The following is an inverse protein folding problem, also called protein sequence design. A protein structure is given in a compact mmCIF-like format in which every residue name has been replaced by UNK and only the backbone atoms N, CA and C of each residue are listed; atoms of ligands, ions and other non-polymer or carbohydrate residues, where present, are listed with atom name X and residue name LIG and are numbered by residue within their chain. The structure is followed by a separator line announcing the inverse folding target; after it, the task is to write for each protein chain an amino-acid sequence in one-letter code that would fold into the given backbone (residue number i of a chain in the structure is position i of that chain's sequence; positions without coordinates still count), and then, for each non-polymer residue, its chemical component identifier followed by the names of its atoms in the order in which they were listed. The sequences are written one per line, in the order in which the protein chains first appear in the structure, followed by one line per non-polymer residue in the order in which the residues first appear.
data_IF_097140985540
#
_entry.id   IF_097140985540
#
_cell.length_a   1.000
_cell.length_b   1.000
_cell.length_c   1.000
_cell.angle_alpha   90.00
_cell.angle_beta   90.00
_cell.angle_gamma   90.00
#
_symmetry.space_group_name_H-M   'P 1'
#
loop_
_entity.id
_entity.type
_entity.pdbx_description
1 polymer ?
#
# COMPACT_ATOMS: atom_id res chain seq x y z
N UNK A 1 34.05 -17.34 -14.26
CA UNK A 1 34.85 -18.23 -14.90
C UNK A 1 35.47 -19.26 -14.04
N UNK A 2 35.53 -20.44 -13.98
CA UNK A 2 36.10 -21.51 -13.04
C UNK A 2 35.85 -22.73 -13.99
N UNK A 3 36.89 -23.36 -14.42
CA UNK A 3 36.52 -24.47 -15.65
C UNK A 3 36.70 -25.93 -14.50
N UNK A 4 35.69 -26.75 -15.05
CA UNK A 4 35.18 -28.07 -14.14
C UNK A 4 36.74 -28.87 -15.63
N UNK A 5 37.51 -29.63 -14.48
CA UNK A 5 38.16 -30.50 -15.13
C UNK A 5 37.81 -31.58 -15.09
N UNK A 6 37.06 -32.73 -16.24
CA UNK A 6 36.83 -34.03 -16.00
C UNK A 6 37.67 -34.88 -15.91
N UNK A 7 38.01 -35.95 -15.31
CA UNK A 7 38.42 -36.99 -15.13
C UNK A 7 38.26 -38.10 -15.97
N UNK A 8 39.63 -38.76 -16.02
CA UNK A 8 39.40 -39.79 -17.40
C UNK A 8 38.82 -41.13 -17.23
N UNK A 9 38.00 -41.78 -18.03
CA UNK A 9 37.82 -43.26 -17.67
C UNK A 9 39.06 -44.30 -17.44
N UNK A 10 38.34 -45.55 -16.35
CA UNK A 10 39.40 -46.42 -16.29
C UNK A 10 38.82 -47.50 -16.67
N UNK A 11 40.08 -48.20 -17.41
CA UNK A 11 39.84 -49.56 -18.23
C UNK A 11 38.95 -51.02 -17.74
N UNK A 12 38.21 -51.55 -18.10
CA UNK A 12 37.65 -52.87 -17.74
C UNK A 12 39.01 -54.03 -17.25
N UNK A 13 39.08 -54.46 -16.40
CA UNK A 13 39.84 -55.88 -15.89
C UNK A 13 39.02 -57.04 -16.39
N UNK A 14 39.78 -57.67 -17.01
CA UNK A 14 39.49 -59.14 -17.46
C UNK A 14 39.14 -60.07 -16.41
N UNK A 15 37.80 -61.04 -16.41
CA UNK A 15 37.03 -61.84 -15.95
C UNK A 15 38.07 -63.11 -15.93
N UNK A 16 38.53 -64.04 -14.99
CA UNK A 16 38.81 -65.03 -14.79
C UNK A 16 37.06 -66.18 -14.34
N UNK A 17 37.59 -67.38 -14.69
CA UNK A 17 36.24 -67.87 -14.13
C UNK A 17 36.63 -68.57 -13.63
N UNK A 18 35.82 -68.50 -12.25
CA UNK A 18 35.85 -69.47 -11.39
C UNK A 18 34.49 -70.29 -10.76
N UNK A 19 34.02 -71.70 -11.43
CA UNK A 19 32.91 -71.92 -11.52
C UNK A 19 33.24 -72.58 -9.94
N UNK A 20 31.75 -72.25 -8.98
CA UNK A 20 32.24 -73.09 -8.29
C UNK A 20 30.31 -73.35 -8.06
N UNK A 21 30.82 -74.99 -7.88
CA UNK A 21 28.88 -75.89 -8.00
C UNK A 21 28.74 -75.68 -6.75
N UNK A 22 27.72 -74.61 -6.31
CA UNK A 22 26.90 -74.38 -5.09
C UNK A 22 26.13 -75.41 -5.08
N UNK A 23 25.76 -76.55 -4.11
CA UNK A 23 24.68 -77.40 -3.79
C UNK A 23 23.56 -76.62 -3.60
N UNK A 24 22.29 -76.77 -4.72
CA UNK A 24 20.88 -76.57 -4.48
C UNK A 24 20.50 -77.15 -3.63
N UNK A 25 20.16 -76.56 -2.66
CA UNK A 25 19.38 -76.63 -1.38
C UNK A 25 18.04 -76.93 -1.81
N UNK A 26 17.09 -77.93 -2.14
CA UNK A 26 15.47 -77.75 -2.17
C UNK A 26 14.99 -76.92 -1.42
N UNK A 27 14.64 -75.46 -1.63
CA UNK A 27 14.15 -74.95 -0.73
C UNK A 27 12.59 -75.23 -0.38
N UNK A 28 12.36 -75.62 0.46
CA UNK A 28 11.19 -76.61 1.10
C UNK A 28 9.93 -75.48 1.11
N UNK A 29 9.53 -75.98 0.03
CA UNK A 29 8.32 -74.68 -0.03
C UNK A 29 6.92 -75.31 0.94
N UNK A 30 7.42 -74.05 1.63
CA UNK A 30 6.00 -74.21 3.05
C UNK A 30 5.06 -73.66 2.52
N UNK A 31 4.06 -74.53 2.60
CA UNK A 31 2.36 -74.10 1.94
C UNK A 31 1.97 -72.79 2.98
N UNK A 32 1.56 -72.11 2.47
CA UNK A 32 0.67 -70.93 2.99
C UNK A 32 -0.57 -71.64 3.48
N UNK A 33 -0.61 -71.54 4.51
CA UNK A 33 -1.83 -71.85 5.72
C UNK A 33 -3.15 -70.66 5.32
N UNK A 34 -4.12 -71.12 5.41
CA UNK A 34 -5.26 -69.77 5.45
C UNK A 34 -5.13 -69.01 6.49
N UNK A 35 -4.57 -69.73 8.17
CA UNK A 35 -4.33 -68.12 8.76
C UNK A 35 -3.43 -67.32 8.82
N UNK A 36 -2.39 -68.06 7.91
CA UNK A 36 -1.28 -66.83 7.30
C UNK A 36 -1.88 -65.91 6.59
N UNK A 37 -2.71 -65.87 5.90
CA UNK A 37 -3.50 -65.35 4.90
C UNK A 37 -4.08 -64.04 5.50
N UNK A 38 -5.10 -65.06 6.53
CA UNK A 38 -6.42 -63.81 7.69
C UNK A 38 -5.06 -62.95 7.87
N UNK A 39 -4.25 -63.44 9.04
CA UNK A 39 -3.34 -62.42 9.47
C UNK A 39 -2.43 -61.40 8.88
N UNK A 40 -2.03 -62.23 7.76
CA UNK A 40 -1.14 -60.93 6.60
C UNK A 40 -2.46 -59.72 6.26
N UNK A 41 -3.60 -60.53 5.89
CA UNK A 41 -4.65 -59.22 6.03
C UNK A 41 -4.55 -58.47 6.76
N UNK A 42 -5.27 -58.75 8.06
CA UNK A 42 -5.28 -57.91 9.16
C UNK A 42 -4.28 -56.54 9.28
N UNK A 43 -2.94 -57.18 9.22
CA UNK A 43 -1.59 -56.55 9.54
C UNK A 43 -1.97 -55.37 8.25
N UNK A 44 -2.14 -56.03 6.93
CA UNK A 44 -2.08 -54.80 6.19
C UNK A 44 -3.26 -53.88 5.94
N UNK A 45 -4.34 -54.42 6.61
CA UNK A 45 -5.79 -53.68 6.38
C UNK A 45 -5.37 -52.62 7.68
N UNK A 46 -4.42 -52.87 8.95
CA UNK A 46 -4.22 -51.86 10.00
C UNK A 46 -2.73 -50.81 9.30
N UNK A 47 -1.99 -51.10 8.43
CA UNK A 47 -1.11 -50.48 7.88
C UNK A 47 -1.64 -49.48 6.81
N UNK A 48 -2.88 -49.80 6.01
CA UNK A 48 -3.29 -49.28 5.14
C UNK A 48 -4.14 -47.97 5.89
N UNK A 49 -4.89 -48.61 7.08
CA UNK A 49 -5.04 -46.96 7.79
C UNK A 49 -4.76 -46.04 8.42
N UNK A 50 -3.30 -46.42 9.39
CA UNK A 50 -2.13 -46.05 9.65
C UNK A 50 -1.80 -44.94 8.49
N UNK A 51 -1.41 -45.53 6.93
CA UNK A 51 -0.67 -44.50 5.95
C UNK A 51 -1.74 -43.60 5.41
N UNK A 52 -3.02 -44.11 5.74
CA UNK A 52 -4.59 -42.89 5.49
C UNK A 52 -4.36 -42.01 6.63
N UNK A 53 -4.59 -42.42 7.46
CA UNK A 53 -4.48 -41.43 8.85
C UNK A 53 -3.32 -40.28 9.09
N UNK A 54 -2.36 -40.70 8.34
CA UNK A 54 -0.90 -39.67 8.39
C UNK A 54 -0.94 -39.03 7.20
N UNK A 55 -1.47 -39.58 6.13
CA UNK A 55 -1.76 -38.77 4.77
C UNK A 55 -2.92 -37.38 5.44
N UNK A 56 -3.73 -37.76 5.69
CA UNK A 56 -4.60 -36.66 5.87
C UNK A 56 -4.15 -35.70 6.86
N UNK A 57 -3.51 -36.03 7.74
CA UNK A 57 -2.73 -34.77 8.44
C UNK A 57 -1.53 -34.10 7.99
N UNK A 58 -1.06 -34.84 6.97
CA UNK A 58 0.23 -33.84 5.92
C UNK A 58 -0.44 -33.42 5.47
N UNK A 59 -2.01 -33.62 4.39
CA UNK A 59 -2.15 -32.56 3.90
C UNK A 59 -2.69 -31.39 4.95
N UNK A 60 -3.38 -31.71 5.41
CA UNK A 60 -3.74 -30.83 6.69
C UNK A 60 -2.70 -29.81 6.66
N UNK A 61 -1.68 -30.06 6.96
CA UNK A 61 -0.52 -29.19 7.64
C UNK A 61 -0.27 -28.63 5.96
N UNK A 62 0.24 -29.16 5.44
CA UNK A 62 0.30 -28.58 3.75
C UNK A 62 -0.21 -27.97 3.64
N UNK A 63 -1.41 -27.72 3.53
CA UNK A 63 -2.63 -26.69 3.38
C UNK A 63 -2.52 -25.52 3.88
N UNK A 64 -2.40 -25.56 5.40
CA UNK A 64 -2.02 -24.34 6.35
C UNK A 64 -1.13 -23.68 6.53
N UNK A 65 0.16 -24.16 6.26
CA UNK A 65 1.23 -23.66 5.30
C UNK A 65 1.44 -22.82 4.58
N UNK A 66 0.13 -23.39 3.32
CA UNK A 66 0.21 -22.86 2.10
C UNK A 66 -0.63 -21.53 2.17
N UNK A 67 -1.36 -21.57 2.65
CA UNK A 67 -2.63 -19.97 3.44
C UNK A 67 -1.78 -19.57 4.26
N UNK A 68 -1.01 -19.54 5.14
CA UNK A 68 -0.48 -19.06 5.71
C UNK A 68 0.86 -18.08 4.90
N UNK A 69 1.41 -18.89 4.36
CA UNK A 69 2.12 -17.97 3.22
C UNK A 69 1.51 -17.07 2.56
N UNK A 70 -0.01 -17.44 1.88
CA UNK A 70 -0.55 -16.67 1.10
C UNK A 70 -1.06 -15.57 1.75
N UNK A 71 -1.38 -15.55 3.40
CA UNK A 71 -1.70 -14.38 3.62
C UNK A 71 -0.53 -13.59 3.98
N UNK A 72 0.61 -13.99 4.35
CA UNK A 72 1.61 -12.89 4.27
C UNK A 72 1.90 -12.13 3.13
N UNK A 73 1.82 -13.26 1.76
CA UNK A 73 2.76 -12.16 0.94
C UNK A 73 1.27 -11.35 0.47
N UNK A 74 0.07 -11.80 0.48
CA UNK A 74 -1.11 -10.40 0.26
C UNK A 74 -1.03 -9.28 1.55
N UNK A 75 -0.47 -9.79 2.81
CA UNK A 75 0.43 -8.50 4.00
C UNK A 75 1.18 -7.60 3.16
N UNK A 76 2.04 -8.30 2.97
CA UNK A 76 3.77 -7.79 2.16
C UNK A 76 3.23 -6.87 1.12
N UNK A 77 2.22 -7.39 -0.42
CA UNK A 77 1.80 -6.52 -1.63
C UNK A 77 1.56 -5.39 -0.87
N UNK A 78 0.24 -5.65 -0.17
CA UNK A 78 -0.61 -4.14 0.41
C UNK A 78 0.32 -2.86 0.92
N UNK A 79 1.09 -3.60 1.95
CA UNK A 79 2.26 -2.97 2.72
C UNK A 79 2.88 -1.79 1.36
N UNK A 80 3.58 -2.37 0.66
CA UNK A 80 4.34 -2.01 -0.64
C UNK A 80 3.66 -1.29 -1.70
N UNK A 81 2.33 -1.35 -2.03
CA UNK A 81 1.56 -0.30 -2.89
C UNK A 81 0.93 0.74 -1.91
N UNK A 82 0.95 0.62 -0.32
CA UNK A 82 0.39 1.72 0.79
C UNK A 82 1.67 2.63 0.74
N UNK A 83 2.86 1.99 0.61
CA UNK A 83 4.40 2.58 0.67
C UNK A 83 5.00 3.14 -0.47
N UNK A 84 4.30 2.28 -1.52
CA UNK A 84 4.52 3.53 -2.93
C UNK A 84 3.92 4.69 -3.31
N UNK A 85 2.40 4.52 -2.51
CA UNK A 85 1.26 5.72 -2.60
C UNK A 85 1.87 6.96 -1.75
N UNK A 86 2.12 6.69 -0.55
CA UNK A 86 2.29 7.56 0.44
C UNK A 86 4.18 8.19 0.18
N UNK A 87 4.80 7.25 -0.20
CA UNK A 87 6.23 8.38 -0.87
C UNK A 87 5.91 8.83 -1.85
N UNK A 88 4.83 8.72 -2.70
CA UNK A 88 4.51 10.00 -3.57
C UNK A 88 3.73 10.56 -3.05
N UNK A 89 3.20 10.95 -2.45
CA UNK A 89 2.24 11.58 -1.84
C UNK A 89 2.60 13.09 -1.65
N UNK A 90 2.01 14.12 -2.30
CA UNK A 90 3.28 15.50 -2.19
C UNK A 90 3.64 15.76 -3.56
N UNK A 91 3.99 14.29 -4.37
CA UNK A 91 4.74 14.84 -5.32
C UNK A 91 4.32 15.85 -6.34
N UNK A 92 4.83 16.96 -6.38
CA UNK A 92 4.98 18.08 -7.64
C UNK A 92 3.96 19.33 -7.01
N UNK A 93 3.44 18.68 -6.18
CA UNK A 93 2.64 20.14 -5.46
C UNK A 93 3.09 20.29 -4.13
N UNK A 94 4.16 19.83 -3.64
CA UNK A 94 4.16 19.53 -2.02
C UNK A 94 5.06 21.17 -1.86
N UNK A 95 6.10 21.69 -2.73
CA UNK A 95 6.98 22.18 -3.31
C UNK A 95 6.24 24.37 -3.32
N UNK A 96 4.69 23.72 -4.03
CA UNK A 96 4.12 25.16 -4.49
C UNK A 96 3.07 25.39 -3.66
N UNK A 97 2.87 24.36 -2.27
CA UNK A 97 1.79 24.41 -1.46
C UNK A 97 1.23 25.89 -0.61
N UNK A 98 2.70 26.60 -0.45
CA UNK A 98 2.27 27.61 0.22
C UNK A 98 2.10 28.89 -0.33
N UNK A 99 2.13 28.76 -1.83
CA UNK A 99 1.72 29.50 -2.48
C UNK A 99 -0.51 29.34 -2.73
N UNK A 100 -0.48 28.36 -2.14
CA UNK A 100 -2.26 27.89 -2.51
C UNK A 100 -2.80 27.59 -0.98
N UNK A 101 -2.05 27.74 0.01
CA UNK A 101 -2.16 28.08 0.99
C UNK A 101 -3.39 29.11 1.73
N UNK A 102 -3.83 30.09 1.01
CA UNK A 102 -5.16 30.92 0.57
C UNK A 102 -6.35 30.82 0.16
N UNK A 103 -5.93 29.46 -0.67
CA UNK A 103 -6.90 28.96 -0.91
C UNK A 103 -7.93 28.07 -0.69
N UNK A 104 -9.50 28.24 -0.53
CA UNK A 104 -10.47 27.63 -0.10
C UNK A 104 -10.29 25.47 0.27
N UNK A 105 -10.80 25.47 1.53
CA UNK A 105 -10.94 24.24 1.77
C UNK A 105 -12.56 23.41 1.78
N UNK A 106 -12.26 22.38 1.38
CA UNK A 106 -13.40 21.42 1.34
C UNK A 106 -13.03 20.14 2.36
N UNK A 107 -14.24 19.98 2.86
CA UNK A 107 -14.44 18.49 3.45
C UNK A 107 -13.63 17.33 2.63
N UNK A 108 -13.50 17.43 1.74
CA UNK A 108 -13.14 16.12 0.87
C UNK A 108 -11.38 16.79 -0.20
N UNK A 109 -10.69 16.34 0.24
CA UNK A 109 -9.72 15.97 -0.42
C UNK A 109 -9.17 16.06 -1.53
N UNK A 110 -10.52 15.37 -2.46
CA UNK A 110 -10.58 15.62 -3.93
C UNK A 110 -11.24 16.99 -5.00
N UNK A 111 -11.66 17.71 -3.86
CA UNK A 111 -12.38 18.91 -4.16
C UNK A 111 -11.86 20.37 -3.50
N UNK A 112 -11.20 19.70 -2.71
CA UNK A 112 -10.09 21.00 -1.85
C UNK A 112 -9.72 21.71 -2.79
N UNK A 113 -9.32 22.78 -3.00
CA UNK A 113 -8.21 23.44 -3.90
C UNK A 113 -6.91 23.69 -3.23
N UNK A 114 -6.82 23.48 -2.02
CA UNK A 114 -5.58 23.47 -1.73
C UNK A 114 -4.79 22.22 -1.63
N UNK A 115 -3.36 22.34 -1.75
CA UNK A 115 -2.64 21.33 -2.35
C UNK A 115 -2.57 20.13 -0.69
N UNK A 116 -3.07 19.72 -0.45
CA UNK A 116 -2.75 18.88 0.93
C UNK A 116 -2.75 17.36 0.66
N UNK A 117 -1.47 17.10 1.01
CA UNK A 117 -0.40 15.54 0.08
C UNK A 117 -1.01 14.33 0.41
N UNK A 118 -1.14 14.17 1.59
CA UNK A 118 -2.47 13.16 2.58
C UNK A 118 -3.46 13.23 3.33
N UNK A 119 -4.03 12.98 3.85
CA UNK A 119 -5.30 12.55 4.66
C UNK A 119 -6.22 10.91 5.19
N UNK A 120 -5.54 10.69 6.76
CA UNK A 120 -6.27 9.69 6.85
C UNK A 120 -7.22 10.06 7.46
N UNK A 121 -8.65 9.20 7.00
CA UNK A 121 -9.63 8.97 7.58
C UNK A 121 -9.95 7.53 8.74
N UNK A 122 -9.49 8.40 9.62
CA UNK A 122 -9.97 7.19 10.86
C UNK A 122 -11.38 6.57 11.18
N UNK A 123 -11.42 4.69 11.12
CA UNK A 123 -12.48 4.04 11.00
C UNK A 123 -13.46 4.54 12.29
N UNK A 124 -12.95 5.36 13.21
CA UNK A 124 -13.84 5.61 14.26
C UNK A 124 -14.02 4.49 15.63
N UNK A 125 -13.04 2.62 15.20
CA UNK A 125 -12.95 2.14 16.24
C UNK A 125 -11.37 1.27 15.55
N UNK A 126 -10.76 0.61 16.59
CA UNK A 126 -9.76 -0.59 16.38
C UNK A 126 -10.45 -1.53 15.68
N UNK A 127 -11.41 -1.98 15.30
CA UNK A 127 -12.09 -2.86 14.40
C UNK A 127 -12.16 -2.79 13.41
N UNK A 128 -12.55 -1.17 12.97
CA UNK A 128 -12.59 -0.98 11.39
C UNK A 128 -11.81 0.15 10.45
N UNK A 129 -11.04 -0.50 9.71
CA UNK A 129 -10.48 -0.25 8.49
C UNK A 129 -10.65 1.71 8.59
N UNK A 130 -9.25 2.38 9.02
CA UNK A 130 -9.10 3.55 8.02
C UNK A 130 -8.93 3.44 6.62
N UNK A 131 -8.94 4.98 6.19
CA UNK A 131 -8.71 5.17 4.99
C UNK A 131 -7.65 6.12 4.34
N UNK A 132 -7.06 6.06 3.07
CA UNK A 132 -5.66 6.52 2.80
C UNK A 132 -5.95 7.43 1.83
N UNK A 133 -6.24 8.62 1.93
CA UNK A 133 -5.92 9.38 0.50
C UNK A 133 -4.63 10.34 0.40
N UNK A 134 -4.39 9.96 -1.18
CA UNK A 134 -3.43 10.64 -1.52
C UNK A 134 -3.48 11.58 -2.41
N UNK A 135 -2.90 12.90 -2.46
CA UNK A 135 -2.00 13.92 -3.62
C UNK A 135 -1.36 13.93 -3.99
N UNK A 136 -1.00 13.82 -5.43
CA UNK A 136 0.10 14.17 -6.21
C UNK A 136 -0.32 14.53 -7.88
N UNK A 137 1.28 15.42 -8.26
CA UNK A 137 1.11 15.33 -9.29
C UNK A 137 1.20 14.63 -10.35
N UNK A 138 0.71 14.86 -11.91
CA UNK A 138 1.40 13.86 -12.86
C UNK A 138 2.31 14.48 -13.83
N UNK A 139 2.22 16.17 -13.81
CA UNK A 139 3.00 16.43 -14.56
C UNK A 139 4.32 16.70 -14.59
N UNK A 140 4.66 16.51 -15.69
CA UNK A 140 6.46 16.87 -15.37
C UNK A 140 7.01 18.23 -15.03
N UNK A 141 6.14 19.26 -14.92
CA UNK A 141 6.80 20.47 -14.04
C UNK A 141 5.95 20.33 -12.90
N UNK A 142 7.10 20.62 -11.85
CA UNK A 142 7.14 20.28 -10.14
C UNK A 142 6.74 22.01 -9.93
N UNK A 143 7.10 22.89 -10.44
CA UNK A 143 6.93 23.93 -9.99
C UNK A 143 5.69 24.75 -10.50
N UNK A 144 5.16 25.68 -9.75
CA UNK A 144 4.21 26.74 -10.10
C UNK A 144 4.60 27.86 -11.64
N UNK A 145 4.16 27.70 -12.37
CA UNK A 145 4.60 28.95 -13.61
C UNK A 145 3.65 30.48 -13.29
N UNK A 146 4.49 31.18 -13.20
CA UNK A 146 3.96 32.65 -12.81
C UNK A 146 2.95 33.08 -13.78
N UNK A 147 1.84 33.95 -13.59
CA UNK A 147 1.48 34.57 -14.55
C UNK A 147 2.14 36.06 -15.12
N UNK A 148 1.92 36.02 -16.65
CA UNK A 148 2.92 37.36 -17.13
C UNK A 148 2.00 38.24 -16.88
N UNK A 149 0.45 38.49 -17.45
CA UNK A 149 0.06 39.42 -17.18
C UNK A 149 -1.19 38.63 -16.12
N UNK A 150 -2.30 40.26 -15.70
CA UNK A 150 -3.48 39.71 -15.53
C UNK A 150 -4.33 38.75 -16.25
N UNK A 151 -4.90 37.86 -15.96
CA UNK A 151 -6.23 37.28 -16.59
C UNK A 151 -7.64 37.63 -16.37
N UNK A 152 -8.59 37.82 -17.12
CA UNK A 152 -9.76 38.27 -16.71
C UNK A 152 -10.37 36.77 -16.53
N UNK A 153 -11.96 37.00 -15.77
CA UNK A 153 -12.65 36.00 -16.19
C UNK A 153 -13.06 35.20 -17.43
N UNK A 154 -12.53 34.40 -17.78
CA UNK A 154 -13.16 33.89 -18.74
C UNK A 154 -11.66 32.48 -19.02
N UNK A 155 -11.27 32.11 -20.01
CA UNK A 155 -10.39 30.64 -20.60
C UNK A 155 -9.34 30.76 -20.82
N UNK A 156 -8.34 31.78 -20.35
CA UNK A 156 -7.44 32.04 -21.04
C UNK A 156 -6.10 32.78 -19.82
N UNK A 157 -5.16 31.81 -19.67
CA UNK A 157 -4.08 32.47 -18.94
C UNK A 157 -2.83 32.54 -19.87
N UNK A 158 -1.97 33.32 -19.16
CA UNK A 158 -0.64 33.81 -20.17
C UNK A 158 0.36 33.61 -19.10
N UNK A 159 1.55 32.37 -18.91
CA UNK A 159 2.23 32.20 -17.88
C UNK A 159 3.72 32.07 -18.65
N UNK A 160 4.98 32.53 -17.36
CA UNK A 160 6.23 32.17 -17.91
C UNK A 160 6.65 30.81 -17.71
N UNK A 161 6.51 30.04 -18.65
CA UNK A 161 6.78 28.52 -19.10
C UNK A 161 7.58 28.02 -20.56
N UNK A 162 8.19 27.42 -20.57
CA UNK A 162 9.31 26.73 -22.28
C UNK A 162 7.93 25.15 -22.22
N UNK A 163 7.58 24.57 -21.17
CA UNK A 163 7.17 23.60 -21.68
C UNK A 163 6.49 23.30 -20.16
N UNK A 164 6.21 22.08 -20.13
CA UNK A 164 5.21 21.02 -19.21
C UNK A 164 3.42 21.55 -19.00
N UNK A 165 3.10 21.75 -19.99
CA UNK A 165 1.62 21.88 -20.37
C UNK A 165 0.73 21.40 -21.18
N UNK A 166 -0.10 20.48 -21.10
CA UNK A 166 -0.92 19.50 -22.27
C UNK A 166 -1.47 19.68 -22.75
N UNK A 167 -2.25 19.69 -23.57
CA UNK A 167 -4.00 19.51 -23.63
C UNK A 167 -4.45 18.10 -22.85
N UNK A 168 -5.64 18.31 -21.85
CA UNK A 168 -6.29 18.18 -21.25
C UNK A 168 -5.41 17.73 -19.60
N UNK A 169 -4.87 18.24 -19.57
CA UNK A 169 -4.27 19.01 -18.36
C UNK A 169 -5.19 19.50 -17.11
N UNK A 170 -4.91 19.04 -15.99
CA UNK A 170 -5.84 19.83 -14.94
C UNK A 170 -4.71 21.04 -14.03
N UNK A 171 -5.01 21.94 -13.74
CA UNK A 171 -4.48 22.89 -13.06
C UNK A 171 -4.98 23.89 -12.13
N UNK A 172 -4.76 24.32 -11.19
CA UNK A 172 -5.00 25.04 -9.93
C UNK A 172 -4.13 26.28 -10.14
N UNK A 173 -5.31 27.80 -10.03
CA UNK A 173 -4.50 29.23 -10.45
C UNK A 173 -5.06 29.21 -8.52
N UNK A 174 -4.13 30.26 -8.43
CA UNK A 174 -4.17 31.08 -7.44
C UNK A 174 -3.70 32.77 -7.56
N UNK A 175 -4.40 33.71 -7.20
CA UNK A 175 -3.91 34.62 -6.74
C UNK A 175 -3.27 34.81 -5.86
N UNK A 176 -2.93 34.30 -4.90
CA UNK A 176 -2.46 34.34 -3.35
C UNK A 176 -2.66 34.83 -2.50
N UNK A 177 -4.25 35.29 -2.82
CA UNK A 177 -5.03 35.99 -1.45
C UNK A 177 -6.40 35.69 -1.39
N UNK A 178 -6.43 34.38 -1.91
CA UNK A 178 -7.73 33.57 -1.28
C UNK A 178 -8.29 33.12 -2.72
N UNK A 179 -8.27 34.12 -4.12
CA UNK A 179 -9.19 33.46 -5.16
C UNK A 179 -8.05 32.50 -6.01
N UNK A 180 -8.94 31.36 -5.87
CA UNK A 180 -8.29 30.01 -6.56
C UNK A 180 -9.40 29.54 -7.57
N UNK A 181 -9.00 28.47 -8.39
CA UNK A 181 -9.86 27.96 -9.36
C UNK A 181 -9.04 26.54 -9.78
N UNK A 182 -9.56 26.14 -10.21
CA UNK A 182 -9.24 24.60 -11.03
C UNK A 182 -9.92 24.82 -12.37
N UNK A 183 -9.54 24.35 -13.66
CA UNK A 183 -8.97 24.04 -15.12
C UNK A 183 -8.51 22.95 -15.58
N UNK A 184 -9.39 23.21 -16.83
CA UNK A 184 -9.05 21.85 -17.45
C UNK A 184 -8.37 22.57 -18.77
N UNK A 185 -6.99 22.39 -19.58
CA UNK A 185 -6.25 22.54 -20.26
C UNK A 185 -6.85 22.40 -21.51
N UNK A 186 -7.38 23.27 -22.43
CA UNK A 186 -7.60 22.52 -24.11
C UNK A 186 -7.01 23.10 -25.04
N UNK A 187 -6.25 24.21 -24.60
CA UNK A 187 -5.55 24.31 -25.99
C UNK A 187 -4.31 24.86 -25.12
N UNK A 188 -2.95 24.92 -25.79
CA UNK A 188 -1.58 25.49 -24.87
C UNK A 188 -0.51 25.75 -26.74
N UNK A 189 -0.30 27.32 -26.27
CA UNK A 189 0.43 28.43 -27.37
C UNK A 189 1.47 28.72 -27.03
N UNK A 190 2.63 28.75 -27.35
CA UNK A 190 3.77 29.58 -27.70
C UNK A 190 3.29 30.82 -27.59
N UNK A 191 3.43 31.75 -27.07
CA UNK A 191 3.31 33.72 -27.08
C UNK A 191 4.44 34.21 -27.23
N UNK A 192 5.90 33.81 -27.30
CA UNK A 192 7.07 34.08 -27.40
C UNK A 192 8.17 34.11 -26.20
N UNK A 193 9.12 34.33 -26.30
CA UNK A 193 10.33 34.05 -25.47
C UNK A 193 10.25 33.65 -23.59
N UNK A 194 10.10 32.57 -24.00
CA UNK A 194 9.24 31.55 -22.29
C UNK A 194 7.85 32.17 -21.82
N UNK A 195 6.82 32.38 -22.63
CA UNK A 195 5.68 32.25 -22.50
C UNK A 195 4.65 31.80 -22.92
N UNK A 196 3.96 30.93 -22.54
CA UNK A 196 2.82 29.85 -23.07
C UNK A 196 1.58 30.68 -22.68
N UNK A 197 0.55 31.03 -23.60
CA UNK A 197 -0.78 31.20 -23.67
C UNK A 197 -1.54 29.38 -23.38
N UNK A 198 -2.52 29.57 -22.35
CA UNK A 198 -3.01 28.70 -21.69
C UNK A 198 -4.61 28.71 -21.97
N UNK A 199 -5.24 28.04 -22.92
CA UNK A 199 -6.38 28.07 -22.73
C UNK A 199 -6.93 27.06 -22.14
N UNK A 200 -8.19 27.14 -21.84
CA UNK A 200 -8.60 26.12 -20.48
C UNK A 200 -10.28 26.39 -20.56
N UNK A 201 -10.56 25.36 -19.70
CA UNK A 201 -12.39 25.38 -19.22
C UNK A 201 -12.41 26.85 -18.50
N UNK A 202 -14.00 27.12 -18.78
CA UNK A 202 -13.81 28.76 -18.04
C UNK A 202 -13.84 28.93 -16.44
N UNK A 203 -13.35 30.00 -16.21
CA UNK A 203 -13.32 30.57 -15.25
C UNK A 203 -13.32 31.58 -14.54
N UNK A 204 -14.70 31.67 -13.83
CA UNK A 204 -15.27 32.28 -13.26
C UNK A 204 -15.01 34.11 -12.54
N UNK A 205 -13.35 33.89 -12.14
CA UNK A 205 -12.84 35.11 -11.44
C UNK A 205 -11.84 35.43 -12.25
N UNK A 206 -11.42 37.29 -12.32
CA UNK A 206 -10.03 37.42 -12.53
C UNK A 206 -9.27 36.85 -11.30
N UNK A 207 -7.97 36.97 -11.94
CA UNK A 207 -6.66 36.36 -11.58
C UNK A 207 -5.86 37.63 -11.90
N UNK A 208 -4.78 38.52 -10.92
CA UNK A 208 -4.10 39.21 -11.22
C UNK A 208 -2.74 38.87 -11.55
N UNK A 209 -1.93 39.67 -12.24
CA UNK A 209 -0.74 39.21 -12.39
C UNK A 209 0.34 38.84 -11.66
N UNK A 210 0.02 38.75 -9.94
CA UNK A 210 0.78 37.94 -9.12
C UNK A 210 0.16 36.56 -9.04
N UNK A 211 -0.44 35.73 -9.40
CA UNK A 211 -1.10 35.07 -9.67
C UNK A 211 -0.39 33.40 -9.87
N UNK A 212 -0.27 32.54 -9.53
CA UNK A 212 0.40 31.03 -9.92
C UNK A 212 -0.83 30.29 -10.43
N UNK A 213 0.04 29.57 -11.30
CA UNK A 213 -0.40 28.20 -11.87
C UNK A 213 -0.08 26.85 -11.75
N UNK A 214 -0.63 25.92 -11.03
CA UNK A 214 -0.34 24.74 -10.69
C UNK A 214 -0.20 23.43 -11.81
N UNK A 215 0.29 22.61 -12.40
CA UNK A 215 0.16 21.73 -13.09
C UNK A 215 -0.48 20.69 -12.25
N UNK A 216 -1.69 19.79 -12.12
CA UNK A 216 -1.75 18.32 -11.78
C UNK A 216 -1.52 17.78 -12.40
N UNK A 217 -1.39 17.57 -14.40
CA UNK A 217 -0.79 16.56 -14.60
C UNK A 217 -2.11 16.51 -15.11
N UNK A 218 -2.57 15.46 -16.10
CA UNK A 218 -3.59 14.99 -17.24
C UNK A 218 -4.81 14.87 -16.26
N UNK A 219 -6.16 15.32 -16.65
CA UNK A 219 -7.08 15.02 -15.84
C UNK A 219 -7.61 13.42 -15.79
N UNK A 220 -7.52 12.87 -16.71
CA UNK A 220 -7.79 11.62 -17.12
C UNK A 220 -6.60 10.53 -16.11
N UNK A 221 -5.96 11.26 -15.41
CA UNK A 221 -4.94 10.26 -14.57
C UNK A 221 -5.47 10.47 -13.12
N UNK A 222 -6.30 11.20 -12.53
CA UNK A 222 -6.35 11.93 -11.63
C UNK A 222 -5.40 12.06 -10.36
N UNK A 223 -5.53 13.04 -10.11
CA UNK A 223 -4.57 13.84 -8.61
C UNK A 223 -4.67 13.29 -7.68
N UNK A 224 -5.48 12.45 -7.22
CA UNK A 224 -6.41 12.32 -6.03
C UNK A 224 -6.61 11.07 -5.77
N UNK A 225 -6.17 10.15 -5.36
CA UNK A 225 -6.46 7.85 -5.03
C UNK A 225 -6.55 7.85 -3.37
N UNK A 226 -7.50 7.17 -3.19
CA UNK A 226 -8.19 6.64 -1.69
C UNK A 226 -7.66 5.16 -2.03
N UNK A 227 -7.63 5.13 -0.56
CA UNK A 227 -6.88 3.81 -0.24
C UNK A 227 -8.26 3.27 0.80
N UNK A 228 -8.73 2.20 0.02
CA UNK A 228 -9.97 1.89 1.15
C UNK A 228 -9.85 0.15 1.42
N UNK A 229 -10.85 -0.33 2.60
CA UNK A 229 -10.95 -1.73 2.58
C UNK A 229 -12.20 -1.92 2.95
N UNK A 230 -13.07 -2.36 1.74
CA UNK A 230 -14.75 -3.01 1.79
C UNK A 230 -14.55 -4.28 1.81
N UNK A 231 -15.41 -5.04 2.30
CA UNK A 231 -16.14 -6.29 2.29
C UNK A 231 -14.49 -7.43 2.39
N UNK A 232 -13.35 -6.87 3.08
CA UNK A 232 -11.74 -7.40 2.83
C UNK A 232 -11.35 -7.78 1.86
N UNK A 233 -11.59 -6.47 1.26
CA UNK A 233 -10.98 -6.38 -0.08
C UNK A 233 -10.05 -4.69 -0.32
N UNK A 234 -8.66 -4.36 0.21
CA UNK A 234 -8.21 -3.35 -0.50
C UNK A 234 -8.17 -2.73 -1.77
N UNK A 235 -8.75 -1.76 -1.70
CA UNK A 235 -8.71 -0.73 -3.38
C UNK A 235 -8.63 0.59 -3.08
N UNK A 236 -8.21 0.87 -4.16
CA UNK A 236 -7.92 2.56 -5.02
C UNK A 236 -9.18 2.46 -5.55
N UNK A 237 -8.89 3.96 -5.60
CA UNK A 237 -10.45 4.82 -6.24
C UNK A 237 -9.22 6.45 -6.59
N UNK A 238 -9.53 6.47 -7.54
CA UNK A 238 -9.63 8.60 -8.36
C UNK A 238 -10.19 8.83 -7.73
N UNK A 239 -10.67 9.52 -7.04
CA UNK A 239 -11.34 10.54 -6.42
C UNK A 239 -11.49 11.96 -7.15
N UNK A 240 -10.82 12.17 -8.12
CA UNK A 240 -10.59 13.75 -8.96
C UNK A 240 -11.76 12.91 -10.29
N UNK A 241 -11.69 12.28 -10.88
CA UNK A 241 -12.17 11.53 -12.23
C UNK A 241 -13.79 11.17 -12.16
N UNK A 242 -13.89 10.52 -10.15
CA UNK A 242 -15.20 9.88 -10.25
C UNK A 242 -14.87 8.12 -10.21
N UNK A 243 -14.13 7.75 -10.31
CA UNK A 243 -13.55 6.63 -10.91
C UNK A 243 -14.45 5.84 -9.93
N UNK A 244 -15.08 3.91 -10.56
CA UNK A 244 -14.96 3.09 -9.61
C UNK A 244 -13.82 2.66 -8.84
N UNK A 245 -14.03 1.99 -7.66
CA UNK A 245 -13.34 1.71 -7.18
C UNK A 245 -12.73 0.50 -7.79
N UNK A 246 -11.75 0.04 -8.05
CA UNK A 246 -10.50 -0.78 -8.32
C UNK A 246 -10.04 -1.83 -7.42
N UNK A 247 -9.99 -2.79 -7.62
CA UNK A 247 -9.72 -4.17 -6.23
C UNK A 247 -8.14 -4.11 -6.45
N UNK A 248 -7.39 -4.07 -5.65
CA UNK A 248 -5.89 -3.97 -5.39
C UNK A 248 -5.90 -6.13 -4.56
N UNK A 249 -5.63 -5.81 -4.17
CA UNK A 249 -6.32 -7.35 -2.98
C UNK A 249 -7.39 -7.96 -2.22
N UNK A 250 -7.68 -9.16 -2.15
CA UNK A 250 -8.42 -9.49 -1.57
C UNK A 250 -8.00 -9.96 0.29
N UNK A 251 -8.80 -10.24 0.91
CA UNK A 251 -8.22 -11.10 2.10
C UNK A 251 -7.50 -10.10 3.58
N UNK A 252 -7.70 -8.81 2.91
CA UNK A 252 -7.61 -7.74 3.72
C UNK A 252 -8.54 -7.46 5.12
N UNK A 253 -8.05 -8.11 6.55
CA UNK A 253 -9.06 -7.91 7.45
C UNK A 253 -9.55 -6.36 8.29
N UNK A 254 -8.24 -5.46 8.24
CA UNK A 254 -8.24 -4.29 8.72
C UNK A 254 -6.84 -3.45 8.05
N UNK A 255 -6.84 -2.59 8.15
CA UNK A 255 -6.02 -1.17 7.55
C UNK A 255 -5.93 0.23 8.57
N UNK A 256 -4.76 0.13 9.40
CA UNK A 256 -4.59 0.95 10.22
C UNK A 256 -3.28 2.24 10.00
N UNK A 257 -3.34 3.42 10.11
CA UNK A 257 -2.33 4.46 9.82
C UNK A 257 -2.70 5.48 10.62
N UNK A 258 -1.17 5.83 10.92
CA UNK A 258 -0.94 7.12 12.15
C UNK A 258 0.14 7.93 11.23
N UNK A 259 -0.28 9.50 11.81
CA UNK A 259 0.98 10.47 11.13
C UNK A 259 2.48 10.13 11.91
N UNK A 260 3.46 10.78 11.82
CA UNK A 260 4.94 10.85 12.43
C UNK A 260 4.74 12.42 12.41
N UNK A 261 4.82 12.77 13.46
CA UNK A 261 4.83 14.54 13.51
C UNK A 261 6.09 14.99 14.62
N UNK A 262 6.49 15.53 14.06
CA UNK A 262 7.78 16.69 14.15
C UNK A 262 6.98 17.71 15.31
N UNK A 263 7.02 17.27 16.46
CA UNK A 263 5.92 18.28 17.22
C UNK A 263 6.92 19.68 17.77
N UNK A 264 8.65 19.59 17.82
CA UNK A 264 8.68 20.86 18.33
C UNK A 264 9.57 21.27 16.88
N UNK A 265 9.43 21.19 15.61
CA UNK A 265 9.81 22.14 14.39
C UNK A 265 11.43 21.73 14.34
N UNK A 266 12.33 20.63 14.79
CA UNK A 266 13.53 20.57 14.74
C UNK A 266 13.48 19.75 13.20
N UNK A 267 12.36 19.56 12.39
CA UNK A 267 13.01 18.41 11.65
C UNK A 267 12.76 16.91 11.66
N UNK A 268 13.39 16.93 12.88
CA UNK A 268 13.18 15.27 13.20
C UNK A 268 11.41 14.88 13.90
N UNK A 269 11.52 13.05 13.56
CA UNK A 269 10.32 12.83 14.15
C UNK A 269 10.58 12.24 15.81
N UNK A 270 9.47 13.01 16.36
CA UNK A 270 9.24 13.08 17.83
C UNK A 270 8.37 11.56 18.44
N UNK A 271 6.77 11.69 17.57
CA UNK A 271 5.78 11.15 17.86
C UNK A 271 4.89 10.57 16.51
N UNK A 272 3.93 9.55 17.20
CA UNK A 272 3.09 9.10 16.73
C UNK A 272 1.45 9.49 17.13
N UNK A 273 0.87 9.68 16.09
CA UNK A 273 -0.29 10.17 16.74
C UNK A 273 -2.12 9.56 15.96
N UNK A 274 -2.49 9.36 15.99
CA UNK A 274 -3.73 8.95 15.23
C UNK A 274 -4.80 10.02 14.46
N UNK A 275 -5.68 9.43 13.70
CA UNK A 275 -6.06 10.22 12.64
C UNK A 275 -7.56 10.84 13.79
N UNK A 276 -7.44 11.16 14.48
CA UNK A 276 -8.86 11.37 15.33
C UNK A 276 -8.88 12.60 15.78
N UNK A 277 -10.37 12.93 16.27
CA UNK A 277 -10.35 14.16 16.75
C UNK A 277 -9.55 14.81 17.97
N UNK A 278 -9.37 13.75 18.84
CA UNK A 278 -9.00 13.90 20.17
C UNK A 278 -7.72 14.64 19.96
N UNK A 279 -6.70 13.88 18.92
CA UNK A 279 -5.60 14.36 19.21
C UNK A 279 -5.40 15.35 18.14
N UNK A 280 -6.47 16.02 17.55
CA UNK A 280 -6.41 17.33 16.27
C UNK A 280 -6.24 16.99 14.84
N UNK A 281 -5.69 15.70 14.73
CA UNK A 281 -5.35 14.95 13.34
C UNK A 281 -6.34 13.92 12.67
N UNK A 282 -7.71 14.82 13.23
CA UNK A 282 -8.68 14.26 12.19
C UNK A 282 -8.51 14.55 10.87
N UNK A 283 -8.96 13.64 9.43
CA UNK A 283 -9.71 14.72 8.50
C UNK A 283 -9.63 15.91 7.57
N UNK A 284 -10.74 16.27 8.65
CA UNK A 284 -11.24 17.75 8.77
C UNK A 284 -10.26 18.31 9.07
N UNK A 285 -9.57 17.76 10.33
CA UNK A 285 -8.50 19.12 10.77
C UNK A 285 -7.38 19.38 9.85
N UNK A 286 -6.64 18.27 9.21
CA UNK A 286 -5.65 18.28 8.26
C UNK A 286 -5.70 19.18 6.99
N UNK A 287 -7.36 19.20 6.95
CA UNK A 287 -7.69 19.69 5.42
C UNK A 287 -7.77 21.14 5.62
N UNK A 288 -8.38 21.40 6.69
CA UNK A 288 -8.30 22.99 7.57
C UNK A 288 -7.25 23.29 7.85
N UNK A 289 -5.79 22.72 8.01
CA UNK A 289 -4.56 22.99 8.81
C UNK A 289 -3.67 24.15 8.12
N UNK A 290 -2.99 24.76 8.12
CA UNK A 290 -2.07 25.86 8.19
C UNK A 290 -1.36 24.75 7.68
N UNK A 291 -0.01 25.78 6.83
CA UNK A 291 1.14 24.96 6.07
C UNK A 291 2.44 24.55 7.21
N UNK A 292 1.86 25.57 8.38
CA UNK A 292 2.70 24.96 9.60
C UNK A 292 2.97 24.40 10.01
N UNK A 293 1.29 23.81 10.03
CA UNK A 293 0.95 22.32 10.68
C UNK A 293 1.20 20.88 10.02
N UNK A 294 1.06 21.01 8.74
CA UNK A 294 1.10 20.30 7.93
C UNK A 294 2.63 19.66 7.38
N UNK A 295 3.35 20.95 7.68
CA UNK A 295 5.14 20.58 7.79
C UNK A 295 5.41 19.66 8.76
N UNK A 296 4.27 19.44 9.66
CA UNK A 296 5.51 18.76 10.78
C UNK A 296 4.64 17.45 10.31
N UNK A 297 4.10 16.86 9.70
CA UNK A 297 3.70 15.70 9.10
C UNK A 297 5.11 15.09 7.95
N UNK A 298 5.89 14.13 9.01
CA UNK A 298 7.20 14.09 8.07
C UNK A 298 7.10 12.17 8.02
N UNK A 299 6.29 11.31 8.26
CA UNK A 299 6.19 10.34 8.06
C UNK A 299 4.77 9.80 8.62
N UNK A 300 4.82 8.55 8.01
CA UNK A 300 3.04 7.41 8.09
C UNK A 300 3.09 6.25 8.27
N UNK A 301 3.08 6.14 9.68
CA UNK A 301 2.73 4.41 10.09
C UNK A 301 1.71 3.69 8.97
N UNK A 302 1.67 2.75 8.47
CA UNK A 302 0.57 1.58 8.12
C UNK A 302 1.06 0.26 8.63
N UNK A 303 -0.41 -0.49 9.30
CA UNK A 303 -0.49 -1.42 9.71
C UNK A 303 -1.62 -2.20 9.01
N UNK A 304 -1.16 -3.36 8.55
CA UNK A 304 -2.36 -4.11 7.92
C UNK A 304 -2.61 -5.31 8.51
N UNK A 305 -3.44 -6.02 8.47
CA UNK A 305 -3.87 -7.28 9.44
C UNK A 305 -4.57 -8.05 7.76
N UNK A 306 -4.27 -8.98 7.44
CA UNK A 306 -4.66 -10.08 6.40
C UNK A 306 -4.94 -11.16 6.95
N UNK A 307 -5.85 -11.92 6.41
CA UNK A 307 -6.02 -13.13 6.83
C UNK A 307 -6.27 -13.99 6.08
N UNK A 308 -5.93 -15.50 5.88
CA UNK A 308 -6.29 -16.58 4.76
C UNK A 308 -7.36 -16.71 4.24
N UNK A 309 -6.98 -17.43 2.70
CA UNK A 309 -8.38 -17.23 1.82
C UNK A 309 -9.65 -18.40 2.25
N UNK A 310 -9.17 -19.47 2.87
CA UNK A 310 -9.91 -20.67 3.71
C UNK A 310 -10.18 -20.44 4.87
N UNK A 311 -11.14 -20.65 5.81
CA UNK A 311 -11.26 -20.87 6.70
C UNK A 311 -10.32 -22.29 7.35
N UNK A 312 -9.69 -22.28 8.71
CA UNK A 312 -9.16 -23.57 9.21
C UNK A 312 -10.40 -23.95 10.38
N UNK A 313 -10.51 -25.15 9.97
CA UNK A 313 -12.08 -25.63 11.49
C UNK A 313 -11.10 -25.70 12.81
N UNK A 314 -9.81 -25.56 12.89
CA UNK A 314 -9.03 -25.61 13.93
C UNK A 314 -8.97 -24.73 15.19
N UNK A 315 -9.65 -23.76 14.20
CA UNK A 315 -9.09 -21.90 14.83
C UNK A 315 -10.59 -21.93 15.44
N UNK A 316 -10.84 -21.73 16.57
CA UNK A 316 -12.43 -21.70 17.12
C UNK A 316 -12.40 -20.70 18.36
N UNK A 317 -11.29 -19.72 18.15
CA UNK A 317 -10.73 -18.80 19.13
C UNK A 317 -10.88 -17.22 17.99
N UNK A 318 -11.06 -15.94 18.99
CA UNK A 318 -11.03 -14.80 18.27
C UNK A 318 -9.59 -14.43 18.34
N UNK A 319 -9.62 -13.36 17.02
CA UNK A 319 -7.91 -13.04 16.95
C UNK A 319 -7.52 -11.61 17.71
N UNK A 320 -6.49 -11.48 18.54
CA UNK A 320 -6.41 -10.59 19.16
C UNK A 320 -5.03 -10.25 18.74
N UNK A 321 -4.87 -8.75 18.26
CA UNK A 321 -3.67 -8.25 16.98
C UNK A 321 -3.24 -6.79 17.83
N UNK A 322 -1.90 -6.72 17.72
CA UNK A 322 -1.15 -5.48 18.15
C UNK A 322 -0.20 -5.01 17.03
N UNK A 323 -0.76 -3.65 16.50
CA UNK A 323 -0.14 -2.12 15.43
C UNK A 323 1.04 -1.68 16.01
N UNK A 324 1.90 -1.40 15.93
CA UNK A 324 2.83 0.03 16.28
C UNK A 324 3.09 -0.20 17.78
N UNK A 325 3.68 -1.22 17.95
CA UNK A 325 4.34 -1.89 19.01
C UNK A 325 5.48 -0.91 19.62
N UNK A 326 6.23 -1.00 20.73
CA UNK A 326 7.03 -0.21 20.96
C UNK A 326 8.11 -1.87 21.41
N UNK A 327 9.71 -1.72 21.69
CA UNK A 327 10.34 -2.64 22.47
C UNK A 327 10.51 -2.73 23.78
N UNK A 328 9.65 -1.20 24.30
CA UNK A 328 9.65 -0.57 25.77
C UNK A 328 8.87 -2.00 26.77
N UNK A 329 9.67 -2.32 27.70
CA UNK A 329 9.05 -3.03 28.96
C UNK A 329 7.16 -2.52 29.19
N UNK A 330 7.43 -1.57 29.14
CA UNK A 330 5.93 -0.47 29.79
C UNK A 330 5.58 -0.29 28.47
N UNK A 331 4.50 -1.18 27.76
CA UNK A 331 3.95 -1.39 26.62
C UNK A 331 2.50 0.01 27.05
N UNK A 332 2.20 0.70 27.83
CA UNK A 332 1.39 1.37 28.18
C UNK A 332 2.15 2.54 27.70
N UNK A 333 3.06 3.40 27.78
CA UNK A 333 3.72 4.47 27.38
C UNK A 333 3.86 3.96 25.60
N UNK A 334 3.77 3.26 25.12
CA UNK A 334 4.42 3.43 23.70
C UNK A 334 3.26 4.63 22.55
N UNK A 335 3.92 5.40 22.08
CA UNK A 335 2.89 6.07 21.47
C UNK A 335 2.28 6.16 20.33
N UNK A 336 0.64 5.97 19.93
CA UNK A 336 0.31 5.01 18.98
C UNK A 336 0.17 3.62 19.19
N UNK A 337 0.69 3.12 20.08
CA UNK A 337 0.28 1.56 20.08
C UNK A 337 -1.93 0.71 19.90
N UNK A 338 -1.54 0.62 18.94
CA UNK A 338 -2.84 0.31 18.66
C UNK A 338 -3.40 -1.46 19.06
N UNK A 339 -4.21 -2.03 19.22
CA UNK A 339 -4.94 -3.03 19.82
C UNK A 339 -6.65 -3.42 19.65
N UNK A 340 -6.57 -4.85 19.07
CA UNK A 340 -8.07 -5.04 19.16
C UNK A 340 -8.11 -6.84 18.92
N UNK A 341 -9.22 -6.59 18.77
CA UNK A 341 -9.66 -8.53 18.42
C UNK A 341 -10.84 -8.35 17.52
N UNK A 342 -10.51 -9.54 17.17
CA UNK A 342 -11.64 -10.10 15.98
C UNK A 342 -12.41 -11.04 16.36
N UNK A 343 -13.76 -10.80 16.94
CA UNK A 343 -13.94 -11.64 17.42
C UNK A 343 -13.85 -13.27 17.09
N UNK A 344 -14.46 -14.28 17.71
CA UNK A 344 -14.33 -15.80 17.04
C UNK A 344 -15.23 -15.90 16.46
N UNK A 345 -16.65 -15.31 16.25
CA UNK A 345 -17.54 -15.33 15.31
C UNK A 345 -17.31 -14.48 13.82
N UNK A 346 -16.57 -14.01 14.40
CA UNK A 346 -16.02 -12.96 12.96
C UNK A 346 -14.98 -13.64 12.49
N UNK A 347 -14.36 -14.06 13.23
CA UNK A 347 -12.50 -15.04 12.79
C UNK A 347 -13.17 -15.98 12.11
N UNK A 348 -14.22 -16.62 12.27
CA UNK A 348 -14.68 -17.69 11.51
C UNK A 348 -13.88 -18.98 10.79
N UNK A 349 -12.79 -18.89 11.92
CA UNK A 349 -11.42 -20.07 11.26
C UNK A 349 -10.45 -19.58 10.79
N UNK A 350 -10.54 -18.64 10.46
CA UNK A 350 -9.43 -17.49 9.70
C UNK A 350 -7.97 -17.21 10.44
N UNK A 351 -6.86 -17.96 9.76
CA UNK A 351 -5.57 -17.22 10.56
C UNK A 351 -5.49 -15.63 10.15
N UNK A 352 -4.70 -14.96 10.71
CA UNK A 352 -4.09 -13.37 10.28
C UNK A 352 -2.76 -13.32 10.44
N UNK A 353 -2.56 -12.78 9.68
CA UNK A 353 -0.77 -12.18 9.69
C UNK A 353 -1.61 -10.33 9.88
N UNK A 354 -0.49 -10.12 10.90
CA UNK A 354 -0.44 -8.57 10.80
C UNK A 354 1.30 -8.18 10.74
N UNK A 355 0.81 -7.18 9.99
CA UNK A 355 2.15 -6.25 9.29
C UNK A 355 2.38 -5.38 9.61
N UNK A 356 3.16 -4.50 9.59
CA UNK A 356 3.77 -2.59 9.81
C UNK A 356 4.56 -2.35 9.37
N UNK A 357 4.98 -0.91 8.79
CA UNK A 357 6.30 -0.63 8.15
C UNK A 357 5.70 1.12 8.73
N UNK A 358 7.04 1.95 8.16
CA UNK A 358 6.75 2.82 8.68
C UNK A 358 7.47 3.27 6.88
N UNK A 359 6.65 4.46 6.18
CA UNK A 359 7.05 5.31 5.71
C UNK A 359 7.33 7.13 5.86
N UNK A 360 8.54 7.52 5.15
CA UNK A 360 8.99 8.63 5.64
C UNK A 360 8.47 9.49 3.97
N UNK A 361 7.99 10.57 4.45
CA UNK A 361 7.43 11.17 3.24
C UNK A 361 8.10 12.28 2.57
N UNK A 362 8.68 11.82 1.92
CA UNK A 362 10.08 12.33 0.99
C UNK A 362 9.55 13.77 0.66
N UNK A 363 8.42 13.97 -0.12
CA UNK A 363 8.35 14.93 -0.61
C UNK A 363 7.98 16.29 -0.10
N UNK A 364 7.39 15.66 1.45
CA UNK A 364 6.78 17.05 2.32
C UNK A 364 8.51 17.56 3.42
N UNK A 365 9.59 16.34 3.06
CA UNK A 365 10.42 16.58 3.55
C UNK A 365 11.27 17.42 3.04
N UNK A 366 11.45 17.91 1.89
CA UNK A 366 11.78 18.65 1.06
C UNK A 366 11.32 20.13 1.10
N UNK A 367 10.17 20.71 1.65
CA UNK A 367 9.01 21.65 1.25
C UNK A 367 10.26 22.81 2.07
N UNK A 368 11.17 22.64 2.84
CA UNK A 368 12.00 23.52 3.68
C UNK A 368 12.76 24.51 2.71
N UNK A 369 12.07 25.18 1.80
CA UNK A 369 13.42 26.57 1.36
C UNK A 369 14.35 27.33 2.93
N UNK A 370 15.50 27.41 2.09
CA UNK A 370 16.49 27.98 3.23
C UNK A 370 15.48 29.06 3.87
#
# INVERSE_FOLDING_TARGET
MKAFVAAPPREPGAAGPHRRAGLDRPRRERGITLVDVVVALVIALFTIIVVAQSFVVIQTIRRSASAAADAHGTAVFGLQALAIAAQNAGAGIAQAASAFDSCPVSADIATTLRPVSLVITDGGRADRPDTLAVRRSFSTRPLPARFVAAAAAGNSFQVEAVDGFAIGDRVIASSRTGQCAIADVTAVTPAGSGVVAIAHSAVAMDLPATSLVLNLGTASRGSTTRYDVVAGTLRSTDLANGDAPNPLLSNVANLKFQYGIDSDGDGALDTWVAADAAGGWSAANVLAAPRTTLDRIKALRIGIIARTEYPDRTQTRGFHWVLFDCERDDKTTCPGRLEGTIAAATAGGYRYRVLETVVPLRNLLWTRGP
#
